data_IF_635754667115
#
_entry.id   IF_635754667115
#
_cell.length_a   1.000
_cell.length_b   1.000
_cell.length_c   1.000
_cell.angle_alpha   90.00
_cell.angle_beta   90.00
_cell.angle_gamma   90.00
#
_symmetry.space_group_name_H-M   'P 1'
#
loop_
_entity.id
_entity.type
_entity.pdbx_description
1 polymer ?
#
# COMPACT_ATOMS: atom_id res chain seq x y z
N UNK A 1 5.16 7.15 -12.66
CA UNK A 1 4.86 5.50 -12.58
C UNK A 1 6.25 4.91 -12.58
N UNK A 2 6.32 3.88 -11.75
CA UNK A 2 7.16 3.03 -11.76
C UNK A 2 7.05 2.02 -11.98
N UNK A 3 8.35 1.02 -12.54
CA UNK A 3 8.12 -0.60 -13.28
C UNK A 3 8.98 -0.90 -12.58
N UNK A 4 9.21 -1.90 -11.07
CA UNK A 4 9.62 -2.89 -10.45
C UNK A 4 9.80 -4.11 -10.37
N UNK A 5 10.70 -4.32 -9.63
CA UNK A 5 10.63 -5.58 -9.23
C UNK A 5 10.55 -6.29 -7.98
N UNK A 6 10.12 -7.86 -7.42
CA UNK A 6 9.86 -8.17 -5.99
C UNK A 6 8.93 -7.92 -5.37
N UNK A 7 7.73 -7.78 -6.23
CA UNK A 7 6.34 -7.99 -5.91
C UNK A 7 5.38 -7.23 -4.63
N UNK A 8 4.64 -7.43 -4.11
CA UNK A 8 4.36 -6.54 -2.95
C UNK A 8 5.38 -6.57 -1.69
N UNK A 9 5.57 -7.94 -1.60
CA UNK A 9 7.09 -8.26 -0.85
C UNK A 9 8.38 -7.30 -0.30
N UNK A 10 8.64 -7.17 -1.72
CA UNK A 10 9.35 -6.25 -2.51
C UNK A 10 9.43 -4.76 -1.84
N UNK A 11 8.49 -4.68 -2.17
CA UNK A 11 7.62 -3.24 -1.57
C UNK A 11 7.60 -2.98 0.06
N UNK A 12 7.42 -3.63 1.03
CA UNK A 12 7.31 -3.73 2.13
C UNK A 12 8.80 -2.84 2.26
N UNK A 13 9.78 -3.35 1.92
CA UNK A 13 10.82 -3.16 1.96
C UNK A 13 11.19 -1.46 1.14
N UNK A 14 11.57 -1.06 0.38
CA UNK A 14 10.90 -0.31 -0.93
C UNK A 14 10.59 0.51 -0.36
N UNK A 15 9.07 0.69 0.00
CA UNK A 15 8.69 1.75 0.22
C UNK A 15 8.88 2.38 1.68
N UNK A 16 8.88 1.76 2.20
CA UNK A 16 9.92 2.17 3.98
C UNK A 16 10.93 3.06 3.58
N UNK A 17 11.79 2.46 3.33
CA UNK A 17 13.14 2.96 3.16
C UNK A 17 13.12 4.27 1.88
N UNK A 18 12.52 4.24 0.80
CA UNK A 18 12.03 5.46 0.36
C UNK A 18 11.43 6.49 1.30
N UNK A 19 10.23 5.86 2.28
CA UNK A 19 9.55 6.95 3.29
C UNK A 19 10.58 7.98 4.06
N UNK A 20 11.40 6.92 4.42
CA UNK A 20 12.52 7.20 5.57
C UNK A 20 13.40 8.40 4.86
N UNK A 21 13.71 8.05 3.65
CA UNK A 21 14.95 8.80 2.89
C UNK A 21 14.28 10.07 2.68
N UNK A 22 12.76 9.95 2.09
CA UNK A 22 11.97 11.51 2.07
C UNK A 22 11.26 12.05 3.10
N UNK A 23 11.40 11.36 4.03
CA UNK A 23 11.15 12.02 5.49
C UNK A 23 12.94 13.20 6.02
N UNK A 24 13.85 12.36 5.76
CA UNK A 24 15.47 12.85 6.03
C UNK A 24 15.52 13.88 5.07
N UNK A 25 15.34 13.92 3.67
CA UNK A 25 15.53 15.61 2.94
C UNK A 25 14.25 16.07 2.85
N UNK A 26 13.21 16.35 3.68
CA UNK A 26 12.27 17.26 4.30
C UNK A 26 12.67 17.90 5.69
N UNK A 27 12.82 17.04 6.82
CA UNK A 27 13.39 16.99 8.00
C UNK A 27 14.67 16.44 8.32
N UNK A 28 15.34 16.19 8.01
CA UNK A 28 16.48 16.04 8.38
C UNK A 28 18.03 17.40 8.83
N UNK A 29 17.69 18.39 8.62
CA UNK A 29 18.03 19.64 8.82
C UNK A 29 17.64 20.01 9.73
N UNK A 30 16.82 19.75 10.69
CA UNK A 30 16.75 20.27 12.11
C UNK A 30 17.17 18.64 12.59
N UNK A 31 18.08 19.86 14.11
CA UNK A 31 18.96 19.52 14.68
C UNK A 31 18.20 18.52 15.76
N UNK A 32 17.36 17.99 15.87
CA UNK A 32 16.10 17.37 16.82
C UNK A 32 15.55 16.46 16.42
N UNK A 33 15.25 16.82 14.40
CA UNK A 33 14.72 15.43 14.01
C UNK A 33 15.82 14.59 13.20
N UNK A 34 17.29 15.00 12.86
CA UNK A 34 18.17 14.05 12.59
C UNK A 34 18.85 12.74 13.07
N UNK A 35 18.17 12.56 14.78
CA UNK A 35 19.08 11.86 15.47
C UNK A 35 18.54 10.59 15.67
N UNK A 36 17.17 10.47 15.82
CA UNK A 36 16.16 9.30 15.81
C UNK A 36 15.31 9.08 14.41
N UNK A 37 14.80 8.32 14.06
CA UNK A 37 14.22 7.34 13.05
C UNK A 37 12.74 8.36 13.21
N UNK A 38 12.29 8.71 12.40
CA UNK A 38 10.47 8.94 12.62
C UNK A 38 9.93 7.89 12.88
N UNK A 39 8.81 8.06 13.88
CA UNK A 39 7.43 6.80 13.80
C UNK A 39 7.20 6.28 12.43
N UNK A 40 7.07 4.91 11.79
CA UNK A 40 5.91 4.73 10.88
C UNK A 40 4.71 4.09 11.89
N UNK A 41 3.85 4.58 11.05
CA UNK A 41 2.10 3.73 11.21
C UNK A 41 1.79 2.85 10.43
N UNK A 42 1.45 2.15 11.10
CA UNK A 42 0.87 0.73 10.28
C UNK A 42 -0.57 0.64 10.73
N UNK A 43 -1.50 -0.09 9.18
CA UNK A 43 -2.60 -0.82 9.95
C UNK A 43 -3.01 -1.85 9.50
N UNK A 44 -2.81 -2.82 10.67
CA UNK A 44 -2.89 -4.24 10.66
C UNK A 44 -4.39 -4.88 9.90
N UNK A 45 -4.75 -5.05 8.99
CA UNK A 45 -5.64 -5.64 8.75
C UNK A 45 -6.21 -6.90 8.62
N UNK A 46 -5.00 -7.74 8.52
CA UNK A 46 -4.57 -9.13 8.14
C UNK A 46 -3.11 -10.04 8.10
N UNK A 47 -2.98 -10.58 6.96
CA UNK A 47 -1.41 -11.46 7.05
C UNK A 47 -0.96 -10.94 6.02
N UNK A 48 -1.27 -9.48 5.66
CA UNK A 48 0.16 -9.38 4.56
C UNK A 48 0.21 -7.86 5.26
N UNK A 49 -1.06 -7.39 5.82
CA UNK A 49 -0.43 -5.66 6.77
C UNK A 49 0.94 -6.41 7.80
N UNK A 50 0.38 -7.14 8.48
CA UNK A 50 1.00 -8.12 9.58
C UNK A 50 2.50 -8.65 8.94
N UNK A 51 2.80 -8.90 7.83
CA UNK A 51 4.07 -8.85 7.22
C UNK A 51 4.93 -8.28 7.04
N UNK A 52 4.11 -6.76 6.04
CA UNK A 52 5.10 -5.39 6.03
C UNK A 52 5.05 -4.90 7.51
N UNK A 53 4.47 -5.08 8.48
CA UNK A 53 5.15 -4.53 9.85
C UNK A 53 6.49 -5.21 10.13
N UNK A 54 6.55 -6.72 10.00
CA UNK A 54 7.37 -7.97 10.59
C UNK A 54 8.95 -7.27 9.82
N UNK A 55 8.54 -6.92 8.84
CA UNK A 55 9.65 -6.45 7.93
C UNK A 55 9.89 -4.80 8.20
N UNK A 56 9.73 -4.33 8.37
CA UNK A 56 9.18 -2.42 8.99
C UNK A 56 10.43 -2.94 10.34
N UNK A 57 10.23 -3.56 11.32
CA UNK A 57 10.60 -3.83 12.23
C UNK A 57 11.87 -4.49 12.32
N UNK A 58 12.86 -4.73 11.07
CA UNK A 58 13.96 -5.60 10.59
C UNK A 58 14.66 -3.79 10.27
N UNK A 59 13.93 -2.96 10.10
CA UNK A 59 14.71 -1.77 8.79
C UNK A 59 14.68 -0.62 9.93
N UNK A 60 13.68 -0.44 10.58
CA UNK A 60 13.83 0.96 11.52
C UNK A 60 13.29 0.15 13.13
N UNK A 61 13.61 1.13 13.88
CA UNK A 61 12.98 1.00 15.32
C UNK A 61 11.99 1.51 16.00
N UNK A 62 11.23 2.39 14.82
CA UNK A 62 9.99 3.08 15.20
C UNK A 62 8.62 2.62 14.65
N UNK A 63 8.33 1.55 14.54
CA UNK A 63 7.08 0.99 14.09
C UNK A 63 6.10 0.96 15.02
N UNK A 64 5.14 1.94 15.04
CA UNK A 64 3.87 1.62 15.59
C UNK A 64 2.61 0.88 15.12
N UNK A 65 2.14 0.07 15.48
CA UNK A 65 0.61 -0.40 15.09
C UNK A 65 -0.54 0.58 15.34
N UNK A 66 -0.92 1.47 14.50
CA UNK A 66 -2.14 2.19 14.76
C UNK A 66 -3.60 1.41 14.72
N UNK A 67 -3.54 0.59 14.13
CA UNK A 67 -5.19 -0.20 14.53
C UNK A 67 -4.45 -1.91 14.36
N UNK A 68 -4.93 -3.20 15.26
CA UNK A 68 -4.73 -4.14 14.95
C UNK A 68 -5.73 -4.76 14.55
N UNK A 69 -6.35 -5.22 13.59
CA UNK A 69 -7.57 -6.31 13.60
C UNK A 69 -7.14 -7.63 13.40
N UNK A 70 -6.48 -8.24 13.92
CA UNK A 70 -6.08 -9.86 13.54
C UNK A 70 -6.86 -10.47 14.86
N UNK A 71 -7.59 -10.05 16.01
CA UNK A 71 -8.24 -10.43 17.15
C UNK A 71 -9.84 -10.35 16.34
N UNK A 72 -10.15 -9.95 15.50
CA UNK A 72 -11.08 -9.84 15.17
C UNK A 72 -11.93 -10.57 14.02
N UNK A 73 -10.47 -11.51 13.37
CA UNK A 73 -10.77 -12.41 12.25
C UNK A 73 -11.55 -13.64 13.23
N UNK A 74 -12.56 -13.50 11.92
CA UNK A 74 -13.58 -14.83 12.68
C UNK A 74 -14.69 -14.36 13.17
N UNK A 75 -14.86 -13.36 13.61
CA UNK A 75 -16.37 -12.30 13.70
C UNK A 75 -16.87 -11.82 12.12
N UNK A 76 -18.53 -12.86 11.80
CA UNK A 76 -18.64 -12.12 10.85
C UNK A 76 -19.56 -10.76 10.82
N UNK A 77 -19.25 -10.06 11.95
CA UNK A 77 -19.27 -9.00 11.96
C UNK A 77 -18.38 -7.79 12.53
N UNK A 78 -17.40 -8.62 11.93
CA UNK A 78 -16.19 -7.62 12.24
C UNK A 78 -15.97 -6.36 10.88
N UNK A 79 -15.92 -5.22 11.16
CA UNK A 79 -15.62 -4.32 10.55
C UNK A 79 -14.22 -3.45 10.66
N UNK A 80 -13.74 -2.68 9.62
CA UNK A 80 -12.52 -1.81 9.98
C UNK A 80 -13.15 -0.69 10.81
N UNK A 81 -12.24 -0.63 11.80
CA UNK A 81 -12.92 0.43 12.74
C UNK A 81 -12.30 2.00 12.59
N UNK A 82 -13.35 2.88 12.39
CA UNK A 82 -13.50 4.07 12.21
C UNK A 82 -11.91 4.57 12.50
N UNK A 83 -10.91 5.18 11.53
CA UNK A 83 -9.87 6.13 12.16
C UNK A 83 -9.89 7.15 13.39
N UNK A 84 -10.52 7.09 13.79
CA UNK A 84 -10.84 8.31 15.23
C UNK A 84 -10.47 7.12 16.66
N UNK A 85 -10.38 6.40 15.98
CA UNK A 85 -9.93 5.03 16.89
C UNK A 85 -8.44 4.44 16.76
N UNK A 86 -7.99 4.85 15.83
CA UNK A 86 -6.40 4.49 15.89
C UNK A 86 -5.74 5.14 16.88
N UNK A 87 -4.53 4.32 16.80
CA UNK A 87 -3.53 5.32 17.70
C UNK A 87 -2.32 5.85 16.80
N UNK A 88 -2.59 6.77 16.12
CA UNK A 88 -1.58 7.33 15.03
C UNK A 88 -0.70 8.23 16.17
N UNK A 89 0.36 7.87 15.29
CA UNK A 89 1.63 8.64 15.99
C UNK A 89 1.55 9.95 15.98
N UNK A 90 1.76 11.20 16.81
CA UNK A 90 1.87 12.86 17.02
C UNK A 90 1.96 12.78 15.61
N UNK A 91 1.13 14.03 15.27
CA UNK A 91 1.84 14.69 13.84
C UNK A 91 2.94 15.45 14.17
N UNK A 92 3.68 15.82 15.48
CA UNK A 92 4.49 16.66 15.67
C UNK A 92 5.80 16.27 15.63
N UNK A 93 5.69 14.89 15.71
CA UNK A 93 6.47 13.73 15.62
C UNK A 93 7.12 13.25 14.07
N UNK A 94 6.24 14.00 13.47
CA UNK A 94 6.85 13.86 11.83
C UNK A 94 6.34 12.55 11.06
N UNK A 95 5.53 11.58 11.30
CA UNK A 95 5.49 10.37 10.89
C UNK A 95 5.89 10.20 9.51
N UNK A 96 6.96 9.34 9.19
CA UNK A 96 7.39 9.23 7.87
C UNK A 96 6.17 8.43 6.99
N UNK A 97 5.10 8.19 6.99
CA UNK A 97 4.36 7.38 6.71
C UNK A 97 3.17 6.59 7.44
N UNK A 98 1.98 6.41 6.77
CA UNK A 98 0.90 5.67 7.13
C UNK A 98 0.39 4.36 6.16
N UNK A 99 1.15 3.41 6.47
CA UNK A 99 1.06 2.25 5.54
C UNK A 99 -0.53 1.23 5.98
N UNK A 100 -0.85 0.66 4.98
CA UNK A 100 -2.18 0.40 5.34
C UNK A 100 -2.08 -1.29 3.51
N UNK A 101 -3.25 -2.32 3.94
CA UNK A 101 -3.04 -2.81 2.78
C UNK A 101 -4.54 -2.79 2.62
N UNK A 102 -4.84 -2.48 1.19
CA UNK A 102 -6.20 -2.09 0.70
C UNK A 102 -6.93 -2.91 1.00
N UNK A 103 -7.08 -4.24 0.60
CA UNK A 103 -7.63 -5.59 0.75
C UNK A 103 -6.91 -6.63 0.97
N UNK A 104 -7.37 -7.15 1.82
CA UNK A 104 -6.46 -8.40 2.49
C UNK A 104 -7.57 -9.71 2.35
N UNK A 105 -6.89 -10.09 1.06
CA UNK A 105 -7.14 -11.14 0.61
C UNK A 105 -7.66 -12.61 1.25
N UNK A 106 -6.70 -12.74 2.35
CA UNK A 106 -6.79 -13.85 3.22
C UNK A 106 -8.09 -14.00 3.97
N UNK A 107 -8.02 -12.82 5.01
CA UNK A 107 -8.98 -12.58 6.17
C UNK A 107 -10.68 -11.90 5.27
N UNK A 108 -10.38 -10.94 4.39
CA UNK A 108 -11.66 -10.48 3.48
C UNK A 108 -11.74 -8.84 4.42
N UNK A 109 -10.42 -8.32 5.32
CA UNK A 109 -11.40 -7.25 5.39
C UNK A 109 -10.75 -6.06 4.27
N UNK A 110 -11.06 -5.45 3.33
CA UNK A 110 -11.17 -4.06 2.62
C UNK A 110 -11.45 -3.21 3.01
N UNK A 111 -10.83 -2.06 2.55
CA UNK A 111 -11.21 -0.49 3.40
C UNK A 111 -12.48 0.08 2.70
N UNK A 112 -13.45 0.55 2.98
CA UNK A 112 -14.09 1.44 2.56
C UNK A 112 -13.53 2.84 1.62
N UNK A 113 -14.74 2.77 0.56
CA UNK A 113 -13.89 4.30 -0.22
C UNK A 113 -14.32 5.22 1.00
N UNK A 114 -13.56 6.55 0.43
CA UNK A 114 -13.14 7.91 1.23
C UNK A 114 -12.55 8.04 2.40
N UNK A 115 -12.22 6.54 2.95
CA UNK A 115 -11.55 6.33 4.31
C UNK A 115 -10.46 7.02 4.79
N UNK A 116 -9.66 7.57 3.88
CA UNK A 116 -8.54 8.51 4.44
C UNK A 116 -9.28 9.81 4.53
N UNK A 117 -10.20 10.44 4.17
CA UNK A 117 -10.98 11.18 4.85
C UNK A 117 -11.13 11.87 6.14
N UNK A 118 -11.41 10.51 7.03
CA UNK A 118 -12.11 10.28 8.20
C UNK A 118 -10.28 10.67 9.12
N UNK A 119 -9.27 10.67 8.52
CA UNK A 119 -8.32 10.68 9.32
C UNK A 119 -7.98 12.31 9.79
N UNK A 120 -7.66 12.78 10.62
CA UNK A 120 -7.70 13.71 11.21
C UNK A 120 -6.93 14.74 10.42
N UNK A 121 -6.92 15.99 9.93
CA UNK A 121 -6.66 16.76 8.87
C UNK A 121 -5.69 16.98 8.50
N UNK A 122 -4.74 17.70 9.85
CA UNK A 122 -3.26 17.73 10.19
C UNK A 122 -2.38 16.34 9.73
N UNK A 123 -3.17 15.00 10.13
CA UNK A 123 -2.35 13.98 9.79
C UNK A 123 -2.16 13.42 8.21
N UNK A 124 -3.17 13.40 7.62
CA UNK A 124 -3.32 13.38 5.89
C UNK A 124 -2.80 14.25 5.33
N UNK A 125 -3.21 15.57 5.71
CA UNK A 125 -1.72 16.75 4.93
C UNK A 125 0.02 16.73 5.16
N UNK A 126 0.37 16.02 5.91
CA UNK A 126 1.60 16.20 6.49
C UNK A 126 2.69 14.71 6.36
N UNK A 127 1.53 13.66 6.54
CA UNK A 127 1.92 12.31 6.57
C UNK A 127 1.78 11.72 5.68
N UNK A 128 2.56 10.73 4.59
CA UNK A 128 2.40 10.34 3.56
C UNK A 128 1.53 8.93 3.18
N UNK A 129 0.74 8.61 2.41
CA UNK A 129 -0.26 7.31 2.85
C UNK A 129 0.41 6.25 2.02
N UNK A 130 0.02 5.40 2.07
CA UNK A 130 1.04 4.07 1.06
C UNK A 130 -0.16 2.59 1.37
N UNK A 131 -0.52 2.65 0.39
CA UNK A 131 -1.32 1.63 -0.01
C UNK A 131 -0.92 0.16 -0.86
N UNK A 132 -1.46 -0.78 -0.23
CA UNK A 132 -0.59 -2.16 -0.89
C UNK A 132 -2.35 -2.46 -1.61
N UNK A 133 -2.18 -2.20 -3.06
CA UNK A 133 -3.14 -2.63 -3.75
C UNK A 133 -3.43 -3.55 -4.46
N UNK A 134 -2.03 -4.43 -4.28
CA UNK A 134 -1.81 -5.52 -5.52
C UNK A 134 -3.32 -6.66 -5.59
N UNK A 135 -4.23 -6.51 -4.54
CA UNK A 135 -5.38 -7.45 -4.76
C UNK A 135 -6.47 -7.02 -5.50
N UNK A 136 -6.90 -5.59 -5.13
CA UNK A 136 -8.00 -5.28 -5.65
C UNK A 136 -7.90 -3.68 -6.84
N UNK A 137 -6.48 -3.78 -7.22
CA UNK A 137 -6.52 -2.42 -8.20
C UNK A 137 -7.08 -3.18 -9.41
N UNK A 138 -7.74 -1.90 -10.02
CA UNK A 138 -8.94 -1.73 -11.38
C UNK A 138 -9.99 -2.89 -10.93
N UNK A 139 -9.99 -3.24 -9.68
CA UNK A 139 -11.45 -3.96 -9.32
C UNK A 139 -12.51 -2.49 -9.03
N UNK A 140 -12.03 -1.27 -8.62
CA UNK A 140 -12.58 0.05 -8.17
C UNK A 140 -11.84 1.36 -8.68
N UNK A 141 -12.50 2.55 -8.68
CA UNK A 141 -11.61 3.75 -8.69
C UNK A 141 -10.91 4.05 -6.91
N UNK A 142 -9.45 4.12 -7.57
CA UNK A 142 -8.55 4.68 -6.51
C UNK A 142 -8.57 6.30 -6.37
N UNK A 143 -8.39 6.91 -5.11
CA UNK A 143 -8.26 8.24 -5.15
C UNK A 143 -6.69 8.48 -5.06
N UNK A 144 -6.17 8.56 -6.57
CA UNK A 144 -4.36 8.90 -6.20
C UNK A 144 -3.95 10.24 -5.70
N UNK A 145 -4.79 11.11 -5.59
CA UNK A 145 -4.00 11.89 -5.02
C UNK A 145 -4.20 11.68 -3.82
N UNK A 146 -4.65 11.60 -3.02
CA UNK A 146 -5.20 11.21 -1.29
C UNK A 146 -3.45 10.63 -1.13
N UNK A 147 -2.80 9.52 -1.97
CA UNK A 147 -2.14 8.84 -1.35
C UNK A 147 -0.64 9.27 -2.33
N UNK A 148 0.61 9.12 -0.89
CA UNK A 148 1.83 9.22 -1.66
C UNK A 148 2.30 7.99 -1.97
N UNK A 149 1.86 7.14 -2.24
CA UNK A 149 2.62 6.10 -2.97
C UNK A 149 1.55 4.56 -2.92
N UNK A 150 1.61 4.16 -3.92
CA UNK A 150 -0.04 2.95 -4.35
C UNK A 150 1.27 1.95 -5.06
N UNK A 151 1.21 1.15 -4.52
CA UNK A 151 1.92 -0.10 -5.02
C UNK A 151 0.91 -1.81 -5.55
N UNK A 152 1.48 -2.51 -6.60
CA UNK A 152 0.85 -3.48 -6.76
C UNK A 152 1.53 -4.29 -7.47
N UNK A 153 1.56 -5.80 -6.93
CA UNK A 153 2.06 -6.72 -8.19
C UNK A 153 1.32 -6.57 -9.42
N UNK A 154 1.63 -7.47 -10.69
CA UNK A 154 0.68 -7.37 -11.56
C UNK A 154 -0.22 -8.72 -11.23
N UNK A 155 0.22 -10.10 -11.01
CA UNK A 155 -0.18 -11.05 -11.05
C UNK A 155 -1.34 -11.47 -10.14
N UNK A 156 -2.15 -10.47 -9.95
CA UNK A 156 -3.32 -10.81 -9.67
C UNK A 156 -4.54 -10.39 -10.78
N UNK A 157 -4.88 -9.23 -10.67
CA UNK A 157 -5.49 -8.32 -11.58
C UNK A 157 -4.97 -7.42 -12.60
N UNK A 158 -3.92 -7.72 -12.66
CA UNK A 158 -2.91 -6.62 -13.96
C UNK A 158 -2.91 -7.50 -15.44
N UNK A 159 -1.98 -8.71 -14.58
CA UNK A 159 -1.06 -9.43 -15.62
C UNK A 159 -0.74 -10.40 -15.06
N UNK A 160 0.60 -11.23 -15.68
CA UNK A 160 1.56 -11.86 -15.65
C UNK A 160 2.73 -11.60 -14.41
N UNK A 161 2.91 -12.29 -13.17
CA UNK A 161 3.71 -12.04 -12.37
C UNK A 161 5.33 -11.80 -12.94
N UNK A 162 5.66 -10.61 -12.17
CA UNK A 162 7.38 -10.28 -12.52
C UNK A 162 7.61 -9.07 -12.55
N UNK A 163 6.46 -7.99 -12.65
CA UNK A 163 6.73 -6.87 -12.73
C UNK A 163 5.26 -6.55 -11.58
N UNK A 164 5.93 -5.45 -10.92
CA UNK A 164 5.44 -4.44 -9.68
C UNK A 164 5.19 -3.34 -10.30
N UNK A 165 4.29 -2.47 -10.03
CA UNK A 165 3.84 -0.82 -10.68
C UNK A 165 3.97 -0.10 -9.25
N UNK A 166 4.69 0.98 -9.19
CA UNK A 166 4.47 1.78 -8.11
C UNK A 166 3.83 3.18 -9.03
N UNK A 167 3.16 3.52 -8.25
CA UNK A 167 2.70 5.36 -8.46
C UNK A 167 2.91 5.73 -7.25
N UNK A 168 3.97 6.61 -7.42
CA UNK A 168 4.53 7.89 -6.16
C UNK A 168 4.30 9.20 -7.21
N UNK A 169 4.32 9.88 -5.25
CA UNK A 169 4.17 11.59 -5.37
C UNK A 169 5.48 11.67 -5.68
N UNK A 170 5.31 13.07 -6.57
CA UNK A 170 7.18 13.21 -6.67
C UNK A 170 7.90 13.89 -6.31
N UNK A 171 7.20 14.41 -5.33
CA UNK A 171 8.24 15.45 -3.49
C UNK A 171 8.87 14.06 -2.81
N UNK A 172 8.40 12.68 -3.17
CA UNK A 172 9.34 11.72 -2.23
C UNK A 172 9.96 11.19 -3.22
N UNK A 173 10.04 11.44 -4.22
CA UNK A 173 11.10 10.57 -4.89
C UNK A 173 12.46 11.62 -4.68
N UNK A 174 13.31 11.13 -3.87
CA UNK A 174 14.47 11.61 -3.40
C UNK A 174 15.81 10.83 -3.86
N UNK A 175 16.92 11.34 -3.44
CA UNK A 175 18.12 10.73 -3.64
C UNK A 175 18.81 10.26 -2.50
N UNK A 176 18.62 9.03 -2.14
CA UNK A 176 19.05 8.61 -0.87
C UNK A 176 21.03 8.83 0.16
N UNK A 177 21.45 8.13 -1.71
CA UNK A 177 23.18 8.55 -0.80
C UNK A 177 23.20 10.16 -0.61
N UNK A 178 22.71 11.31 -1.11
CA UNK A 178 22.99 12.75 -0.44
C UNK A 178 22.40 12.78 0.73
N UNK A 179 21.71 11.93 1.20
CA UNK A 179 21.28 12.15 2.84
C UNK A 179 22.46 12.23 3.95
N UNK A 180 22.40 12.68 4.80
CA UNK A 180 23.28 12.72 6.33
C UNK A 180 22.44 12.14 6.99
N UNK A 181 21.42 11.52 7.08
CA UNK A 181 20.36 10.63 8.42
C UNK A 181 21.04 9.91 8.47
N UNK A 182 21.57 9.30 9.55
CA UNK A 182 21.73 8.16 10.12
C UNK A 182 20.71 6.53 10.28
N UNK A 183 19.48 7.29 10.62
CA UNK A 183 18.48 6.33 10.70
C UNK A 183 17.88 5.84 9.04
N UNK A 184 18.44 6.41 8.09
CA UNK A 184 18.43 6.08 6.67
C UNK A 184 19.55 4.76 6.60
N UNK A 185 19.15 3.52 6.45
CA UNK A 185 20.19 2.63 6.18
C UNK A 185 20.52 2.70 4.47
N UNK A 186 21.46 1.88 3.82
CA UNK A 186 21.87 1.99 2.67
C UNK A 186 20.06 0.90 2.06
N UNK A 187 19.74 1.68 0.91
CA UNK A 187 18.91 1.51 0.13
C UNK A 187 19.56 0.07 -1.03
N UNK A 188 19.27 -0.50 -1.25
CA UNK A 188 20.05 -1.57 -2.32
C UNK A 188 19.46 -1.06 -3.89
N UNK A 189 20.56 -1.03 -4.54
CA UNK A 189 20.06 0.06 -5.99
C UNK A 189 18.82 0.15 -6.38
N UNK A 190 18.19 -1.17 -6.95
CA UNK A 190 17.17 -1.43 -7.47
C UNK A 190 15.94 -1.47 -6.54
N UNK A 191 16.00 -1.02 -5.43
CA UNK A 191 14.64 -0.61 -4.78
C UNK A 191 14.87 0.69 -4.51
N UNK A 192 15.59 1.83 -4.96
CA UNK A 192 15.55 3.02 -4.44
C UNK A 192 14.63 3.56 -5.80
N UNK A 193 13.60 4.48 -5.64
CA UNK A 193 12.47 4.77 -6.71
C UNK A 193 13.39 6.02 -7.35
N UNK A 194 13.95 6.71 -6.80
CA UNK A 194 15.07 7.63 -7.87
C UNK A 194 15.83 7.29 -8.86
N UNK A 195 16.73 6.15 -8.78
CA UNK A 195 17.26 5.56 -10.16
C UNK A 195 16.04 4.52 -10.57
N UNK A 196 14.70 4.60 -10.44
CA UNK A 196 13.92 3.64 -11.43
C UNK A 196 13.48 5.23 -12.03
N UNK A 197 12.91 6.14 -11.23
CA UNK A 197 12.70 7.34 -12.09
C UNK A 197 13.56 7.96 -13.32
N UNK A 198 15.13 8.34 -12.68
CA UNK A 198 16.10 8.74 -13.64
C UNK A 198 16.02 7.54 -14.71
N UNK A 199 15.75 6.30 -14.91
CA UNK A 199 16.58 5.65 -15.96
C UNK A 199 14.88 4.99 -16.60
N UNK A 200 13.60 5.72 -16.54
CA UNK A 200 12.78 5.54 -16.84
C UNK A 200 11.91 3.75 -16.90
N UNK A 201 12.28 3.39 -15.48
CA UNK A 201 12.13 2.09 -14.97
C UNK A 201 13.25 0.99 -15.95
N UNK A 202 14.43 1.65 -16.40
CA UNK A 202 15.51 0.64 -17.07
C UNK A 202 16.21 0.70 -16.30
N UNK A 203 16.76 0.95 -14.73
CA UNK A 203 17.87 0.80 -14.19
C UNK A 203 18.94 -0.43 -13.98
N UNK A 204 17.99 -1.80 -14.11
CA UNK A 204 18.00 -2.95 -14.77
C UNK A 204 17.04 -3.72 -15.78
N UNK A 205 17.61 -4.76 -16.46
CA UNK A 205 17.18 -5.57 -17.04
C UNK A 205 15.09 -5.50 -16.58
N UNK A 206 14.69 -5.37 -17.04
CA UNK A 206 12.94 -4.75 -16.59
C UNK A 206 12.56 -6.15 -16.99
N UNK A 207 11.47 -6.55 -16.62
CA UNK A 207 10.60 -8.14 -16.91
C UNK A 207 9.50 -7.65 -17.92
N UNK A 208 10.23 -7.75 -18.99
CA UNK A 208 9.55 -7.22 -20.46
C UNK A 208 8.27 -7.77 -20.40
N UNK A 209 8.63 -9.03 -20.57
CA UNK A 209 6.78 -9.56 -21.16
C UNK A 209 5.91 -9.24 -20.22
N UNK A 210 6.11 -9.30 -18.89
CA UNK A 210 4.96 -9.22 -17.95
C UNK A 210 4.57 -7.86 -17.95
N UNK A 211 5.19 -6.64 -18.32
CA UNK A 211 5.36 -5.28 -18.63
C UNK A 211 3.95 -5.23 -19.80
N UNK A 212 4.83 -6.05 -21.20
CA UNK A 212 4.03 -6.11 -22.11
C UNK A 212 2.83 -6.57 -22.40
N UNK A 213 2.26 -7.51 -22.00
CA UNK A 213 1.05 -8.52 -21.21
C UNK A 213 0.43 -7.33 -20.41
N UNK A 214 0.91 -6.94 -19.37
CA UNK A 214 0.25 -5.87 -18.68
C UNK A 214 -0.05 -4.69 -19.86
N UNK A 215 -0.14 -4.25 -20.31
CA UNK A 215 -0.09 -3.18 -21.53
C UNK A 215 -1.22 -3.53 -22.28
N UNK A 216 -1.25 -4.96 -22.96
CA UNK A 216 -2.65 -5.58 -23.51
C UNK A 216 -3.70 -5.40 -22.04
N UNK A 217 -3.85 -5.99 -21.22
CA UNK A 217 -4.82 -6.05 -20.57
C UNK A 217 -5.09 -4.50 -19.91
N UNK A 218 -4.13 -3.56 -20.21
CA UNK A 218 -4.45 -1.76 -19.67
C UNK A 218 -5.48 -1.59 -20.91
N UNK A 219 -5.32 -2.04 -21.81
CA UNK A 219 -5.83 -1.61 -23.25
C UNK A 219 -7.25 -2.15 -23.10
N UNK A 220 -7.02 -3.33 -23.36
CA UNK A 220 -8.22 -4.02 -23.15
C UNK A 220 -9.41 -3.59 -22.21
N UNK A 221 -8.98 -2.93 -20.60
CA UNK A 221 -10.00 -2.64 -19.88
C UNK A 221 -10.13 -1.15 -20.20
N UNK A 222 -9.60 -0.08 -20.90
CA UNK A 222 -9.75 0.94 -21.42
C UNK A 222 -11.22 0.72 -22.50
N UNK A 223 -11.27 0.00 -23.60
CA UNK A 223 -11.73 -0.37 -24.45
C UNK A 223 -13.32 -0.97 -24.01
N UNK A 224 -12.93 -1.62 -22.73
CA UNK A 224 -14.34 -2.54 -22.31
C UNK A 224 -14.91 -1.94 -20.84
N UNK A 225 -15.08 -0.08 -21.03
CA UNK A 225 -15.42 0.65 -20.30
C UNK A 225 -14.43 0.96 -19.30
N UNK A 226 -13.39 1.21 -19.15
CA UNK A 226 -12.49 1.40 -17.95
C UNK A 226 -12.73 0.70 -16.36
N UNK A 227 -12.22 1.74 -15.99
CA UNK A 227 -12.17 0.91 -14.50
C UNK A 227 -13.68 1.11 -13.78
N UNK A 228 -14.51 2.19 -14.20
CA UNK A 228 -16.08 1.68 -14.02
C UNK A 228 -16.76 0.89 -14.20
N UNK A 229 -16.51 0.37 -15.65
CA UNK A 229 -17.10 -0.74 -16.38
C UNK A 229 -16.57 -2.08 -15.82
N UNK A 230 -15.14 -2.24 -15.29
CA UNK A 230 -14.68 -2.95 -14.15
C UNK A 230 -15.20 -3.51 -12.95
N UNK A 231 -15.29 -2.39 -11.84
CA UNK A 231 -16.27 -2.23 -11.11
C UNK A 231 -17.57 -3.15 -11.13
N UNK A 232 -18.44 -2.47 -11.87
CA UNK A 232 -19.35 -3.19 -12.21
C UNK A 232 -19.67 -4.90 -12.05
N UNK A 233 -18.34 -4.99 -12.83
CA UNK A 233 -18.18 -6.32 -12.98
C UNK A 233 -17.51 -7.15 -12.24
N UNK A 234 -16.75 -6.70 -11.49
CA UNK A 234 -16.51 -7.28 -9.86
C UNK A 234 -17.33 -7.05 -9.16
N UNK A 235 -18.76 -5.77 -8.76
CA UNK A 235 -19.77 -6.02 -8.08
C UNK A 235 -20.63 -7.58 -8.24
N UNK A 236 -20.84 -7.68 -9.71
CA UNK A 236 -21.93 -8.92 -10.14
C UNK A 236 -21.08 -10.31 -9.94
N UNK A 237 -19.88 -10.19 -9.94
CA UNK A 237 -19.01 -11.39 -9.64
C UNK A 237 -19.15 -11.53 -8.02
N UNK A 238 -18.74 -10.41 -7.44
CA UNK A 238 -18.53 -10.46 -5.78
C UNK A 238 -19.62 -11.17 -5.24
N UNK A 239 -21.17 -10.57 -5.72
CA UNK A 239 -22.32 -11.10 -5.37
C UNK A 239 -22.92 -12.25 -5.13
N UNK A 240 -22.13 -12.88 -6.39
CA UNK A 240 -23.12 -14.07 -6.90
C UNK A 240 -22.21 -14.57 -6.17
N UNK A 241 -21.11 -14.89 -6.17
CA UNK A 241 -20.11 -15.59 -4.98
C UNK A 241 -21.05 -15.65 -3.57
N UNK A 242 -21.00 -14.40 -3.12
CA UNK A 242 -21.70 -13.90 -1.36
C UNK A 242 -22.86 -15.06 -1.19
N UNK A 243 -24.12 -14.49 -2.32
CA UNK A 243 -25.00 -14.99 -2.22
C UNK A 243 -25.34 -16.49 -2.46
N UNK A 244 -24.22 -17.20 -3.27
CA UNK A 244 -24.44 -18.74 -2.82
C UNK A 244 -23.39 -19.21 -1.85
N UNK A 245 -22.88 -18.20 -1.27
CA UNK A 245 -21.88 -18.48 0.08
C UNK A 245 -23.61 -18.67 1.30
N UNK A 246 -24.35 -17.67 1.14
CA UNK A 246 -25.34 -17.26 2.20
C UNK A 246 -26.49 -18.31 2.08
N UNK A 247 -26.49 -19.21 1.15
CA UNK A 247 -27.42 -20.09 0.60
C UNK A 247 -27.20 -21.94 1.94
N UNK A 248 -25.75 -21.68 2.12
CA UNK A 248 -25.36 -22.40 2.97
C UNK A 248 -24.85 -22.31 4.04
N UNK A 249 -25.16 -21.56 5.05
CA UNK A 249 -24.92 -20.43 6.54
C UNK A 249 -24.57 -21.89 7.34
N UNK A 250 -24.86 -22.90 7.21
CA UNK A 250 -24.19 -24.26 7.93
C UNK A 250 -23.14 -24.75 7.52
N UNK A 251 -22.53 -24.53 6.37
CA UNK A 251 -21.54 -24.93 5.22
C UNK A 251 -20.17 -23.99 5.75
N UNK A 252 -20.56 -22.43 5.73
CA UNK A 252 -19.88 -21.64 5.18
C UNK A 252 -19.97 -20.60 6.12
N UNK A 253 -18.96 -20.14 6.55
CA UNK A 253 -18.58 -19.01 8.31
C UNK A 253 -18.12 -17.99 7.50
N UNK A 254 -18.79 -16.51 6.92
CA UNK A 254 -17.49 -15.21 6.76
C UNK A 254 -16.70 -15.01 7.93
N UNK A 255 -15.65 -14.72 7.68
CA UNK A 255 -14.53 -14.89 8.44
C UNK A 255 -13.93 -13.19 8.89
N UNK A 256 -14.98 -12.52 7.99
CA UNK A 256 -15.50 -10.79 8.80
C UNK A 256 -16.89 -10.21 7.54
N UNK A 257 -17.22 -9.00 8.32
CA UNK A 257 -18.38 -8.46 7.61
C UNK A 257 -18.06 -8.50 5.93
N UNK A 258 -19.14 -8.89 5.16
CA UNK A 258 -19.05 -8.55 3.71
C UNK A 258 -18.81 -6.88 3.34
N UNK A 259 -18.20 -6.53 3.06
CA UNK A 259 -17.92 -5.28 2.36
C UNK A 259 -19.39 -5.45 1.46
N UNK A 260 -20.03 -4.02 1.60
CA UNK A 260 -21.01 -3.82 1.38
C UNK A 260 -21.43 -3.36 0.00
#
# INVERSE_FOLDING_TARGET
>A
VLFMQGGGTGQFSSTLLNMLAAHAAKHGNNSNAGACAPPVDYVVSGAWSKKAVQEARRLTSRVNVASDMISMIGDPNAEIPSPDKWQLSPVDEYPAMLYYCENETIHGFEFPEHWIQRLPQAYRERVPIVADCSSNILSRPIDVRAHGVIFFGAQKNVGPSGVTMVIVRRDLIVDPDALQASYVPPIPATLVYKNMADNGSLYNTPPTFSIYVSGIGFRKLLLDGGVPAAQERARIKSELVYKTLDVFPHVYRPTVAHPA
#
